data_IF_026641674413
#
_entry.id   IF_026641674413
#
_cell.length_a   1.000
_cell.length_b   1.000
_cell.length_c   1.000
_cell.angle_alpha   90.00
_cell.angle_beta   90.00
_cell.angle_gamma   90.00
#
_symmetry.space_group_name_H-M   'P 1'
#
loop_
_entity.id
_entity.type
_entity.pdbx_description
1 polymer ?
#
# COMPACT_ATOMS: atom_id res chain seq x y z
N UNK A 1 -9.54 15.21 65.81
CA UNK A 1 -9.72 15.66 64.98
C UNK A 1 -8.82 16.26 63.30
N UNK A 2 -9.38 15.57 62.55
CA UNK A 2 -8.57 15.91 61.08
C UNK A 2 -7.22 15.86 61.13
N UNK A 3 -6.91 14.70 59.78
CA UNK A 3 -6.41 14.59 58.20
C UNK A 3 -4.70 14.56 58.32
N UNK A 4 -4.25 13.44 58.18
CA UNK A 4 -3.83 12.72 56.88
C UNK A 4 -2.66 13.83 56.16
N UNK A 5 -1.28 13.35 56.44
CA UNK A 5 -0.35 13.46 55.96
C UNK A 5 0.43 11.80 55.56
N UNK A 6 -0.17 11.59 54.24
CA UNK A 6 0.31 10.59 54.04
C UNK A 6 1.29 10.82 52.84
N UNK A 7 2.44 10.26 53.76
CA UNK A 7 3.72 9.88 52.84
C UNK A 7 3.42 8.67 51.59
N UNK A 8 3.02 9.59 50.48
CA UNK A 8 3.18 8.95 49.32
C UNK A 8 4.45 8.10 48.98
N UNK A 9 4.70 6.85 49.31
CA UNK A 9 5.59 6.09 49.48
C UNK A 9 5.71 5.68 47.52
N UNK A 10 6.50 6.84 46.78
CA UNK A 10 7.20 6.90 45.76
C UNK A 10 7.84 5.34 45.18
N UNK A 11 6.73 4.56 44.51
CA UNK A 11 6.49 3.62 44.18
C UNK A 11 7.54 3.59 42.63
N UNK A 12 8.78 3.14 42.43
CA UNK A 12 9.51 2.90 41.76
C UNK A 12 9.01 2.87 40.50
N UNK A 13 8.76 3.67 39.73
CA UNK A 13 8.08 3.48 38.11
C UNK A 13 8.93 2.09 37.55
N UNK A 14 8.73 0.94 37.17
CA UNK A 14 9.03 0.32 36.59
C UNK A 14 9.17 0.38 34.92
N UNK A 15 8.78 0.98 34.02
CA UNK A 15 8.54 1.33 32.82
C UNK A 15 9.22 2.69 32.67
N UNK A 16 10.15 3.27 33.65
CA UNK A 16 10.80 4.37 33.31
C UNK A 16 11.58 4.31 32.23
N UNK A 17 12.46 2.92 32.13
CA UNK A 17 13.29 2.66 31.02
C UNK A 17 12.51 2.07 29.57
N UNK A 18 11.47 2.24 29.40
CA UNK A 18 10.65 2.09 28.22
C UNK A 18 10.27 2.97 27.59
N UNK A 19 9.75 4.11 28.47
CA UNK A 19 9.65 5.82 28.10
C UNK A 19 10.21 6.44 27.70
N UNK A 20 12.10 6.13 28.37
CA UNK A 20 13.26 6.89 28.25
C UNK A 20 13.80 6.20 26.67
N UNK A 21 13.30 4.83 26.64
CA UNK A 21 14.38 4.24 25.23
C UNK A 21 13.04 4.86 24.10
N UNK A 22 11.62 4.85 24.13
CA UNK A 22 10.85 5.55 23.53
C UNK A 22 11.09 6.95 23.06
N UNK A 23 11.96 7.69 23.81
CA UNK A 23 12.09 9.48 23.39
C UNK A 23 13.22 9.45 23.07
N UNK A 24 14.21 8.82 23.18
CA UNK A 24 15.77 8.37 22.46
C UNK A 24 15.44 7.96 21.17
N UNK A 25 14.37 7.74 20.49
CA UNK A 25 14.51 6.85 19.24
C UNK A 25 14.02 8.55 18.54
N UNK A 26 12.97 9.11 18.92
CA UNK A 26 12.10 10.06 18.58
C UNK A 26 13.12 11.31 18.20
N UNK A 27 14.06 11.68 19.26
CA UNK A 27 15.31 12.74 19.44
C UNK A 27 16.13 12.54 18.39
N UNK A 28 16.66 11.53 18.09
CA UNK A 28 17.57 10.92 17.23
C UNK A 28 17.14 11.15 15.43
N UNK A 29 16.06 10.79 15.55
CA UNK A 29 14.90 10.79 14.03
C UNK A 29 14.66 12.44 13.85
N UNK A 30 14.26 12.97 14.78
CA UNK A 30 14.28 14.31 14.14
C UNK A 30 15.24 15.28 14.16
N UNK A 31 16.65 15.08 14.58
CA UNK A 31 17.47 15.66 14.23
C UNK A 31 18.72 15.50 13.15
N UNK A 32 18.28 14.31 12.21
CA UNK A 32 19.31 14.00 10.63
C UNK A 32 18.23 13.78 9.77
N UNK A 33 17.38 13.75 9.75
CA UNK A 33 16.15 13.82 8.34
C UNK A 33 15.06 14.71 8.15
N UNK A 34 15.42 15.92 8.14
CA UNK A 34 15.30 17.67 7.01
C UNK A 34 15.86 18.22 6.74
N UNK A 35 17.01 18.02 6.63
CA UNK A 35 18.32 18.43 5.80
C UNK A 35 18.15 17.90 4.02
N UNK A 36 18.03 16.67 4.39
CA UNK A 36 18.84 16.21 3.02
C UNK A 36 17.36 15.30 1.95
N UNK A 37 16.64 15.95 2.04
CA UNK A 37 15.51 15.77 0.95
C UNK A 37 15.93 16.48 -0.20
N UNK A 38 16.37 16.51 -1.48
CA UNK A 38 17.00 17.35 -2.16
C UNK A 38 15.22 17.58 -2.46
N UNK A 39 15.49 19.03 -2.98
CA UNK A 39 14.26 20.06 -2.98
C UNK A 39 13.51 19.64 -4.14
N UNK A 40 12.57 18.05 -4.32
CA UNK A 40 12.33 17.76 -5.63
C UNK A 40 11.38 18.90 -6.09
N UNK A 41 11.32 19.54 -7.44
CA UNK A 41 11.04 20.88 -7.73
C UNK A 41 9.57 19.58 -8.29
N UNK A 42 8.21 20.73 -7.81
CA UNK A 42 7.04 20.19 -8.06
C UNK A 42 6.26 19.75 -9.41
N UNK A 43 7.42 20.34 -10.30
CA UNK A 43 7.47 19.43 -11.87
C UNK A 43 8.02 18.22 -11.40
N UNK A 44 8.88 17.49 -10.77
CA UNK A 44 9.72 16.37 -10.60
C UNK A 44 9.24 15.48 -9.64
N UNK A 45 8.47 15.84 -9.05
CA UNK A 45 7.37 15.18 -7.93
C UNK A 45 6.28 14.73 -8.77
N UNK A 46 5.73 15.22 -9.53
CA UNK A 46 4.56 15.00 -10.28
C UNK A 46 4.99 14.07 -11.68
N UNK A 47 5.86 14.05 -12.34
CA UNK A 47 6.98 12.93 -13.21
C UNK A 47 6.38 11.87 -12.79
N UNK A 48 6.99 11.95 -11.00
CA UNK A 48 7.54 10.49 -10.75
C UNK A 48 6.32 10.12 -10.16
N UNK A 49 5.44 10.85 -9.97
CA UNK A 49 3.83 9.93 -9.40
C UNK A 49 3.53 9.72 -10.67
N UNK A 50 2.82 10.68 -11.69
CA UNK A 50 2.91 9.69 -13.28
C UNK A 50 3.76 8.14 -13.38
N UNK A 51 4.56 8.31 -13.09
CA UNK A 51 5.37 6.69 -13.46
C UNK A 51 4.87 5.26 -12.42
N UNK A 52 4.70 6.08 -11.44
CA UNK A 52 4.56 5.13 -10.40
C UNK A 52 2.84 4.96 -10.80
N UNK A 53 1.99 6.07 -10.83
CA UNK A 53 0.66 5.22 -11.36
C UNK A 53 0.29 4.54 -12.73
N UNK A 54 1.34 5.05 -13.99
CA UNK A 54 1.36 3.71 -14.91
C UNK A 54 1.91 2.65 -14.66
N UNK A 55 2.80 2.18 -13.75
CA UNK A 55 2.91 0.97 -13.24
C UNK A 55 1.79 0.38 -12.33
N UNK A 56 1.30 0.84 -11.43
CA UNK A 56 0.32 0.41 -10.81
C UNK A 56 -1.03 0.20 -11.35
N UNK A 57 -1.06 1.16 -12.82
CA UNK A 57 -2.20 0.64 -13.74
C UNK A 57 -2.23 -0.26 -14.64
N UNK A 58 -0.99 -0.88 -14.98
CA UNK A 58 -0.16 -1.96 -15.73
C UNK A 58 -0.21 -2.80 -14.81
N UNK A 59 -0.17 -3.14 -13.79
CA UNK A 59 -0.41 -4.27 -12.94
C UNK A 59 -2.34 -4.08 -12.69
N UNK A 60 -2.44 -3.54 -12.79
CA UNK A 60 -3.84 -3.64 -12.18
C UNK A 60 -4.75 -4.07 -13.56
N UNK A 61 -4.53 -3.69 -14.47
CA UNK A 61 -4.68 -3.96 -16.17
C UNK A 61 -4.95 -5.69 -16.06
N UNK A 62 -3.32 -6.41 -16.11
CA UNK A 62 -3.40 -7.68 -15.89
C UNK A 62 -4.00 -8.16 -14.92
N UNK A 63 -4.29 -8.01 -13.89
CA UNK A 63 -4.60 -8.51 -12.89
C UNK A 63 -6.63 -8.82 -13.42
N UNK A 64 -6.92 -7.41 -13.73
CA UNK A 64 -7.97 -7.44 -14.28
C UNK A 64 -8.66 -8.42 -15.91
N UNK A 65 -7.15 -8.91 -16.20
CA UNK A 65 -7.83 -9.57 -17.14
C UNK A 65 -7.54 -10.85 -16.95
N UNK A 66 -6.97 -11.02 -15.66
CA UNK A 66 -7.13 -12.76 -15.18
C UNK A 66 -8.44 -12.58 -14.32
N UNK A 67 -8.69 -11.91 -13.71
CA UNK A 67 -9.93 -11.91 -12.80
C UNK A 67 -11.13 -12.12 -14.47
N UNK A 68 -11.05 -11.10 -15.16
CA UNK A 68 -12.09 -11.74 -16.16
C UNK A 68 -11.89 -12.92 -16.87
N UNK A 69 -10.80 -13.51 -17.29
CA UNK A 69 -10.89 -14.69 -17.77
C UNK A 69 -11.31 -15.71 -17.06
N UNK A 70 -10.71 -15.94 -15.49
CA UNK A 70 -11.24 -16.56 -14.47
C UNK A 70 -12.94 -16.57 -14.34
N UNK A 71 -13.83 -15.32 -14.15
CA UNK A 71 -15.34 -15.30 -14.34
C UNK A 71 -15.64 -15.53 -15.80
N UNK A 72 -15.10 -15.61 -17.00
CA UNK A 72 -15.31 -16.21 -17.88
C UNK A 72 -15.36 -17.34 -17.96
N UNK A 73 -14.25 -18.32 -17.28
CA UNK A 73 -14.26 -19.83 -17.55
C UNK A 73 -15.48 -20.21 -16.63
N UNK A 74 -15.55 -19.68 -15.62
CA UNK A 74 -16.90 -20.09 -14.27
C UNK A 74 -17.82 -20.06 -15.11
N UNK A 75 -18.50 -18.91 -16.26
CA UNK A 75 -19.33 -18.90 -16.93
C UNK A 75 -19.41 -20.41 -17.84
N UNK A 76 -18.32 -20.36 -18.63
CA UNK A 76 -17.95 -21.07 -19.65
C UNK A 76 -18.01 -22.83 -19.46
N UNK A 77 -17.60 -22.88 -18.07
CA UNK A 77 -17.23 -24.56 -17.52
C UNK A 77 -19.05 -24.75 -16.88
N UNK A 78 -20.07 -23.50 -16.66
CA UNK A 78 -20.88 -23.60 -15.90
C UNK A 78 -21.25 -24.21 -14.60
N UNK A 79 -19.62 -23.49 -13.93
CA UNK A 79 -19.62 -24.02 -12.60
C UNK A 79 -20.87 -23.11 -11.98
N UNK A 80 -21.52 -24.21 -10.84
CA UNK A 80 -22.91 -23.55 -10.16
C UNK A 80 -23.83 -23.05 -10.89
N UNK A 81 -24.16 -23.57 -12.38
CA UNK A 81 -25.12 -23.53 -13.18
C UNK A 81 -24.84 -21.97 -13.85
N UNK A 82 -23.59 -21.48 -13.64
CA UNK A 82 -24.02 -19.69 -14.36
C UNK A 82 -24.13 -20.02 -16.07
N UNK A 83 -23.77 -21.00 -16.53
CA UNK A 83 -23.85 -20.83 -18.13
C UNK A 83 -25.56 -21.12 -17.88
N UNK A 84 -25.86 -21.95 -17.60
CA UNK A 84 -27.40 -21.88 -17.79
C UNK A 84 -27.98 -20.99 -17.27
N UNK A 85 -27.97 -20.09 -16.15
CA UNK A 85 -28.45 -19.15 -15.59
C UNK A 85 -28.51 -18.17 -17.11
N UNK A 86 -27.44 -17.58 -17.42
CA UNK A 86 -27.08 -16.65 -18.23
C UNK A 86 -27.90 -17.19 -19.53
N UNK A 87 -27.90 -18.04 -19.88
CA UNK A 87 -28.36 -18.74 -21.69
C UNK A 87 -29.82 -18.54 -21.53
N UNK A 88 -30.77 -18.75 -19.74
CA UNK A 88 -31.74 -18.66 -19.66
C UNK A 88 -32.66 -17.23 -19.41
N UNK A 89 -31.67 -15.80 -19.23
CA UNK A 89 -31.97 -14.66 -18.74
C UNK A 89 -32.58 -14.24 -20.21
N UNK A 90 -33.52 -13.37 -20.25
CA UNK A 90 -34.24 -12.38 -21.03
C UNK A 90 -33.04 -11.40 -21.03
N UNK A 91 -32.13 -11.14 -20.69
CA UNK A 91 -31.10 -10.03 -20.89
C UNK A 91 -29.89 -10.87 -19.96
N UNK A 92 -28.51 -11.44 -20.87
CA UNK A 92 -28.14 -11.65 -19.82
C UNK A 92 -27.16 -11.12 -19.48
N UNK A 93 -26.65 -9.28 -19.97
CA UNK A 93 -26.10 -8.50 -19.81
C UNK A 93 -25.38 -8.26 -18.11
N UNK A 94 -26.48 -8.25 -17.25
CA UNK A 94 -26.35 -8.06 -16.06
C UNK A 94 -26.03 -9.03 -15.10
N UNK A 95 -26.59 -10.52 -14.92
CA UNK A 95 -25.69 -11.55 -14.51
C UNK A 95 -23.88 -11.76 -14.98
N UNK A 96 -24.08 -11.16 -16.14
CA UNK A 96 -22.78 -11.29 -16.90
C UNK A 96 -21.55 -10.16 -15.84
N UNK A 97 -22.30 -8.79 -16.15
CA UNK A 97 -21.47 -8.08 -14.93
C UNK A 97 -21.23 -8.60 -13.74
N UNK A 98 -22.24 -8.94 -12.78
CA UNK A 98 -22.48 -9.16 -11.42
C UNK A 98 -21.38 -10.38 -11.33
N UNK A 99 -21.05 -11.24 -12.70
CA UNK A 99 -19.77 -12.14 -11.83
C UNK A 99 -18.36 -11.38 -12.35
N UNK A 100 -18.28 -10.93 -13.59
CA UNK A 100 -17.02 -10.65 -14.25
C UNK A 100 -16.79 -9.37 -13.35
N UNK A 101 -17.07 -8.27 -13.12
CA UNK A 101 -17.01 -6.93 -12.56
C UNK A 101 -16.48 -7.43 -10.96
N UNK A 102 -16.73 -7.90 -10.06
CA UNK A 102 -16.20 -8.54 -8.72
C UNK A 102 -14.60 -9.13 -9.12
N UNK A 103 -15.00 -10.39 -9.98
CA UNK A 103 -13.73 -11.26 -9.90
C UNK A 103 -12.49 -10.03 -10.43
N UNK A 104 -12.94 -9.56 -11.94
CA UNK A 104 -11.55 -8.52 -12.65
C UNK A 104 -11.41 -7.19 -11.13
N UNK A 105 -12.20 -6.71 -10.13
CA UNK A 105 -11.86 -5.70 -9.36
C UNK A 105 -10.93 -6.65 -8.15
N UNK A 106 -11.04 -7.88 -7.91
CA UNK A 106 -10.32 -8.32 -6.67
C UNK A 106 -9.21 -8.82 -7.41
N UNK A 107 -8.88 -9.39 -8.43
CA UNK A 107 -7.70 -9.45 -8.94
C UNK A 107 -6.98 -8.01 -9.75
N UNK A 108 -7.41 -6.81 -10.28
CA UNK A 108 -6.96 -6.30 -10.43
C UNK A 108 -6.32 -5.34 -9.20
N UNK A 109 -7.33 -5.19 -8.36
CA UNK A 109 -6.94 -4.98 -6.75
C UNK A 109 -5.56 -5.68 -6.27
N UNK A 110 -5.61 -6.55 -6.07
CA UNK A 110 -4.56 -7.77 -5.68
C UNK A 110 -3.61 -7.61 -6.21
N UNK A 111 -3.46 -7.39 -8.22
CA UNK A 111 -1.95 -6.87 -8.76
C UNK A 111 -1.50 -5.76 -8.85
N UNK A 112 -2.70 -4.43 -8.46
CA UNK A 112 -2.29 -3.34 -8.25
C UNK A 112 -1.55 -3.33 -6.58
N UNK A 113 -1.68 -3.98 -5.29
CA UNK A 113 -1.57 -3.68 -4.08
C UNK A 113 0.28 -4.77 -4.15
N UNK A 114 0.01 -6.03 -4.74
CA UNK A 114 1.28 -6.05 -5.23
C UNK A 114 2.48 -5.82 -5.36
N UNK A 115 2.34 -5.03 -6.98
CA UNK A 115 2.94 -3.74 -7.55
C UNK A 115 3.54 -2.84 -6.72
N UNK A 116 2.42 -2.43 -4.97
CA UNK A 116 3.18 -1.41 -4.71
C UNK A 116 4.20 -1.98 -3.65
N UNK A 117 3.98 -3.25 -3.42
CA UNK A 117 5.22 -3.94 -2.66
C UNK A 117 6.17 -4.44 -3.36
N UNK A 118 6.63 -4.65 -4.59
CA UNK A 118 7.31 -4.68 -5.76
C UNK A 118 8.23 -3.52 -5.91
N UNK A 119 7.59 -1.89 -6.04
CA UNK A 119 8.03 -1.13 -6.24
C UNK A 119 9.88 -0.56 -5.47
N UNK A 120 10.57 -0.77 -6.25
CA UNK A 120 11.86 -0.34 -5.83
C UNK A 120 12.34 0.94 -5.61
N UNK A 121 11.32 1.40 -4.10
CA UNK A 121 11.80 3.00 -3.65
C UNK A 121 13.55 2.75 -3.00
N UNK A 122 14.12 2.12 -2.89
CA UNK A 122 15.64 2.16 -2.49
C UNK A 122 16.43 2.51 -3.50
N UNK A 123 16.33 1.97 -4.63
CA UNK A 123 17.27 1.88 -5.86
C UNK A 123 17.62 3.61 -6.03
N UNK A 124 16.64 4.19 -6.12
CA UNK A 124 15.75 5.52 -7.40
C UNK A 124 16.74 6.54 -6.07
N UNK A 125 17.08 6.68 -4.82
CA UNK A 125 17.65 7.43 -3.96
C UNK A 125 19.03 7.24 -3.94
N UNK A 126 19.92 6.35 -4.60
CA UNK A 126 21.02 5.21 -4.29
C UNK A 126 22.20 5.95 -5.36
N UNK A 127 21.73 5.91 -6.66
CA UNK A 127 22.49 6.33 -7.42
C UNK A 127 22.76 8.37 -8.00
N UNK A 128 21.66 8.91 -6.80
CA UNK A 128 21.98 10.01 -7.20
C UNK A 128 23.20 10.84 -5.93
N UNK A 129 23.19 9.84 -4.88
CA UNK A 129 24.55 9.74 -4.09
C UNK A 129 26.11 9.77 -4.67
N UNK A 130 25.84 8.36 -5.61
CA UNK A 130 27.11 7.74 -5.97
C UNK A 130 27.55 8.33 -7.39
N UNK A 131 26.99 9.53 -7.90
CA UNK A 131 27.23 10.36 -8.91
C UNK A 131 27.59 11.93 -8.44
N UNK A 132 28.09 12.14 -7.07
CA UNK A 132 27.72 13.35 -6.42
C UNK A 132 29.43 13.00 -5.91
N UNK A 133 29.62 11.95 -5.28
CA UNK A 133 31.04 11.69 -4.55
C UNK A 133 31.89 11.86 -6.17
N UNK A 134 31.86 11.72 -6.73
CA UNK A 134 32.71 11.69 -8.63
C UNK A 134 33.60 12.95 -9.00
N UNK A 135 32.70 14.06 -8.29
CA UNK A 135 33.08 15.54 -8.92
C UNK A 135 33.87 16.57 -8.01
N UNK A 136 34.24 15.77 -6.85
CA UNK A 136 35.12 16.72 -6.06
C UNK A 136 36.85 16.60 -6.31
#
# INVERSE_FOLDING_TARGET
>A
MSQRDLHMARLPDPIRWLRRWAEGERSRAASLHNSRKPRMTPEEARRDHWQMLRYLGLHALAGIGIGAAVGTALILLDIGGLGKLLSRAPNPIPPFLLVIVPFASLFGGAAAASAIFTLPYDTKYRDEDDNREGES
#
